data_IF_404888379131
#
_entry.id   IF_404888379131
#
_cell.length_a   1.000
_cell.length_b   1.000
_cell.length_c   1.000
_cell.angle_alpha   90.00
_cell.angle_beta   90.00
_cell.angle_gamma   90.00
#
_symmetry.space_group_name_H-M   'P 1'
#
loop_
_entity.id
_entity.type
_entity.pdbx_description
1 polymer ?
#
# COMPACT_ATOMS: atom_id res chain seq x y z
N UNK A 1 36.01 -15.95 15.45
CA UNK A 1 34.83 -16.65 15.60
C UNK A 1 33.43 -15.79 14.66
N UNK A 2 33.11 -15.88 13.42
CA UNK A 2 31.75 -15.05 13.39
C UNK A 2 30.36 -15.74 13.68
N UNK A 3 30.11 -14.80 14.65
CA UNK A 3 28.48 -15.38 15.31
C UNK A 3 27.79 -15.43 14.07
N UNK A 4 27.23 -16.72 13.47
CA UNK A 4 26.47 -17.16 12.54
C UNK A 4 25.03 -16.72 13.08
N UNK A 5 24.59 -15.53 12.17
CA UNK A 5 22.85 -15.25 12.20
C UNK A 5 22.48 -16.74 12.43
N UNK A 6 20.92 -17.09 13.41
CA UNK A 6 20.83 -18.20 13.04
C UNK A 6 19.35 -17.93 12.23
N UNK A 7 18.50 -19.27 11.86
CA UNK A 7 17.03 -19.22 10.78
C UNK A 7 16.22 -17.98 11.10
N UNK A 8 16.14 -18.12 12.60
CA UNK A 8 15.41 -16.95 13.03
C UNK A 8 15.49 -15.33 12.65
N UNK A 9 16.94 -14.90 12.40
CA UNK A 9 17.43 -13.70 12.06
C UNK A 9 17.14 -13.00 10.54
N UNK A 10 17.56 -14.72 9.75
CA UNK A 10 16.95 -14.37 8.16
C UNK A 10 15.10 -14.16 8.14
N UNK A 11 14.26 -15.01 8.89
CA UNK A 11 13.10 -15.48 8.88
C UNK A 11 12.49 -13.35 9.49
N UNK A 12 13.23 -12.90 10.28
CA UNK A 12 12.53 -11.76 10.55
C UNK A 12 12.93 -10.85 9.56
N UNK A 13 13.84 -10.97 8.68
CA UNK A 13 14.66 -10.05 7.89
C UNK A 13 13.71 -9.96 6.71
N UNK A 14 13.29 -11.20 6.45
CA UNK A 14 12.01 -11.76 5.16
C UNK A 14 11.07 -10.77 5.66
N UNK A 15 10.32 -10.92 6.65
CA UNK A 15 9.00 -10.25 6.97
C UNK A 15 9.00 -9.24 7.14
N UNK A 16 10.41 -8.26 7.65
CA UNK A 16 10.29 -7.26 7.40
C UNK A 16 10.52 -6.02 5.90
N UNK A 17 11.58 -7.06 5.15
CA UNK A 17 11.55 -6.63 3.51
C UNK A 17 10.33 -6.66 3.44
N UNK A 18 9.22 -7.66 3.37
CA UNK A 18 7.93 -7.58 2.53
C UNK A 18 6.93 -6.78 2.91
N UNK A 19 7.41 -6.69 4.17
CA UNK A 19 6.15 -5.63 5.00
C UNK A 19 6.65 -4.01 4.44
N UNK A 20 8.15 -3.38 4.25
CA UNK A 20 8.39 -2.20 3.71
C UNK A 20 8.10 -2.48 2.08
N UNK A 21 7.94 -3.34 1.18
CA UNK A 21 7.47 -3.50 0.18
C UNK A 21 6.02 -3.28 -0.05
N UNK A 22 5.25 -3.91 0.57
CA UNK A 22 3.92 -3.79 0.25
C UNK A 22 3.54 -2.33 1.24
N UNK A 23 4.46 -2.03 1.87
CA UNK A 23 4.08 0.08 2.11
C UNK A 23 4.49 0.44 0.60
N UNK A 24 5.15 0.34 0.28
CA UNK A 24 5.68 0.92 -1.15
C UNK A 24 5.27 1.31 -2.32
N UNK A 25 4.40 -0.36 -2.47
CA UNK A 25 3.46 -0.07 -3.44
C UNK A 25 2.28 0.45 -3.28
N UNK A 26 1.71 0.46 -1.82
CA UNK A 26 0.91 0.90 -1.93
C UNK A 26 0.74 2.68 -2.33
N UNK A 27 2.09 2.94 -1.23
CA UNK A 27 2.22 4.32 -1.78
C UNK A 27 2.22 4.50 -3.02
N UNK A 28 2.67 3.94 -4.05
CA UNK A 28 3.18 4.42 -5.50
C UNK A 28 1.83 4.01 -5.88
N UNK A 29 0.38 2.81 -6.03
CA UNK A 29 -0.75 2.93 -6.67
C UNK A 29 -0.99 4.37 -6.03
N UNK A 30 -1.31 4.93 -4.85
CA UNK A 30 -2.02 6.08 -4.37
C UNK A 30 -1.43 7.47 -5.31
N UNK A 31 0.21 7.70 -5.06
CA UNK A 31 0.44 8.84 -6.05
C UNK A 31 0.39 8.58 -7.48
N UNK A 32 -0.12 7.23 -8.17
CA UNK A 32 -0.04 7.40 -9.47
C UNK A 32 -2.19 7.85 -10.07
N UNK A 33 -2.28 8.41 -8.66
CA UNK A 33 -3.71 9.33 -8.94
C UNK A 33 -3.60 10.35 -8.09
N UNK A 34 -3.50 11.60 -8.98
CA UNK A 34 -3.38 12.85 -7.94
C UNK A 34 -4.39 13.07 -7.36
N UNK A 35 -5.37 12.91 -7.52
CA UNK A 35 -7.36 13.08 -6.60
C UNK A 35 -6.59 12.20 -5.39
N UNK A 36 -6.47 11.39 -5.34
CA UNK A 36 -6.46 10.38 -4.34
C UNK A 36 -4.63 10.93 -3.52
N UNK A 37 -3.88 11.36 -4.37
CA UNK A 37 -2.65 12.12 -3.32
C UNK A 37 -3.28 13.50 -2.65
N UNK A 38 -3.79 13.85 -3.24
CA UNK A 38 -4.88 15.15 -2.74
C UNK A 38 -5.87 15.02 -1.75
N UNK A 39 -6.49 13.75 -1.58
CA UNK A 39 -7.13 13.48 -0.36
C UNK A 39 -6.18 12.78 0.55
N UNK A 40 -5.29 12.95 0.44
CA UNK A 40 -4.21 12.49 1.98
C UNK A 40 -3.24 13.37 2.45
N UNK A 41 -3.15 14.24 1.78
CA UNK A 41 -2.86 15.97 2.40
C UNK A 41 -4.18 16.57 2.93
N UNK A 42 -5.57 16.58 2.28
CA UNK A 42 -6.58 16.63 2.93
C UNK A 42 -6.89 16.37 4.37
N UNK A 43 -6.58 15.26 4.78
CA UNK A 43 -6.93 14.86 6.28
C UNK A 43 -5.78 15.83 7.03
N UNK A 44 -6.76 15.75 8.39
CA UNK A 44 -6.07 16.53 9.72
C UNK A 44 -4.83 15.59 9.46
N UNK A 45 -3.38 16.23 9.92
CA UNK A 45 -2.39 14.81 10.11
C UNK A 45 -1.05 15.23 9.39
N UNK A 46 0.07 14.29 9.90
CA UNK A 46 1.42 14.56 9.47
C UNK A 46 1.32 14.84 7.76
N UNK A 47 0.38 14.82 7.39
CA UNK A 47 0.54 14.60 5.34
C UNK A 47 0.29 15.53 4.82
N UNK A 48 1.46 16.83 5.11
CA UNK A 48 1.81 17.85 4.21
C UNK A 48 1.42 17.88 2.77
N UNK A 49 2.77 16.62 2.50
CA UNK A 49 3.01 16.32 0.80
C UNK A 49 3.03 14.77 0.96
N UNK A 50 2.22 14.42 -0.25
CA UNK A 50 1.53 13.28 0.00
C UNK A 50 2.95 12.56 -0.19
N UNK A 51 4.13 13.04 -0.74
CA UNK A 51 5.35 11.94 -0.95
C UNK A 51 6.10 11.87 0.51
N UNK A 52 5.63 12.12 1.85
CA UNK A 52 6.11 12.53 2.62
C UNK A 52 5.38 10.81 3.27
N UNK A 53 4.31 10.20 2.82
CA UNK A 53 3.53 9.17 3.43
C UNK A 53 4.43 8.06 2.59
N UNK A 54 4.95 7.05 3.23
CA UNK A 54 5.58 5.84 3.14
C UNK A 54 4.42 4.53 2.79
N UNK A 55 3.25 4.84 2.37
CA UNK A 55 2.51 3.52 2.36
C UNK A 55 2.15 2.66 3.41
N UNK A 56 2.85 3.03 4.52
CA UNK A 56 1.92 3.08 5.67
C UNK A 56 0.59 2.55 6.14
N UNK A 57 0.21 1.42 6.62
CA UNK A 57 -1.59 1.62 7.15
C UNK A 57 -1.60 0.79 8.85
N UNK A 58 -1.90 1.44 9.30
CA UNK A 58 -2.13 1.04 10.64
C UNK A 58 -2.54 -0.80 10.54
N UNK A 59 -2.22 -1.40 11.58
CA UNK A 59 -3.18 -2.88 11.59
C UNK A 59 -4.38 -2.70 11.73
N UNK A 60 -5.45 -4.20 11.41
CA UNK A 60 -6.45 -3.80 12.00
C UNK A 60 -6.96 -4.34 12.85
N UNK A 61 -5.89 -4.96 13.72
CA UNK A 61 -6.01 -4.40 15.18
C UNK A 61 -4.56 -4.11 16.38
N UNK A 62 -4.96 -4.18 17.53
CA UNK A 62 -3.61 -3.64 18.25
C UNK A 62 -3.14 -5.21 18.47
N UNK A 63 -2.02 -4.34 19.78
CA UNK A 63 -1.18 -5.69 20.24
C UNK A 63 -2.07 -6.53 21.02
N UNK A 64 -3.20 -6.41 21.74
CA UNK A 64 -4.41 -6.76 22.24
C UNK A 64 -5.25 -7.27 21.81
N UNK A 65 -5.23 -7.72 20.45
CA UNK A 65 -6.12 -7.88 19.15
C UNK A 65 -7.31 -7.60 19.02
N UNK A 66 -7.64 -5.96 19.73
CA UNK A 66 -8.72 -4.85 19.45
C UNK A 66 -9.13 -4.32 18.18
N UNK A 67 -10.20 -4.39 17.35
CA UNK A 67 -10.15 -3.56 16.27
C UNK A 67 -9.49 -2.25 16.22
N UNK A 68 -8.68 -2.10 15.14
CA UNK A 68 -8.57 0.04 14.96
C UNK A 68 -9.54 0.12 13.85
N UNK A 69 -10.15 1.32 15.06
CA UNK A 69 -11.64 1.95 14.35
C UNK A 69 -11.06 3.30 13.93
N UNK A 70 -9.62 3.84 14.16
CA UNK A 70 -8.96 5.03 14.16
C UNK A 70 -9.22 5.79 12.61
N UNK A 71 -10.09 7.34 12.42
CA UNK A 71 -10.51 7.58 10.93
C UNK A 71 -9.43 7.74 10.60
N UNK A 72 -8.26 8.37 10.77
CA UNK A 72 -7.17 7.68 9.51
C UNK A 72 -6.87 6.24 9.13
N UNK A 73 -6.97 5.35 9.69
CA UNK A 73 -7.16 4.07 9.47
C UNK A 73 -7.93 3.86 8.24
N UNK A 74 -9.28 3.86 8.41
CA UNK A 74 -10.45 4.13 7.81
C UNK A 74 -10.05 4.82 6.07
N UNK A 75 -10.00 6.23 6.31
CA UNK A 75 -9.40 6.74 4.90
C UNK A 75 -8.20 5.93 4.20
N UNK A 76 -7.02 5.88 4.80
CA UNK A 76 -5.99 5.26 3.81
C UNK A 76 -6.35 3.60 3.66
N UNK A 77 -7.08 2.92 4.40
CA UNK A 77 -7.59 1.80 3.83
C UNK A 77 -8.33 2.08 2.28
N UNK A 78 -9.19 3.08 2.28
CA UNK A 78 -10.11 3.08 1.41
C UNK A 78 -9.55 3.69 0.28
N UNK A 79 -8.65 4.74 0.18
CA UNK A 79 -7.61 5.62 -0.72
C UNK A 79 -6.65 4.41 -0.96
N UNK A 80 -6.21 3.15 -0.65
CA UNK A 80 -5.20 2.09 -0.95
C UNK A 80 -6.07 1.25 -1.96
N UNK A 81 -7.64 0.79 -1.45
CA UNK A 81 -8.87 0.18 -2.09
C UNK A 81 -8.89 1.01 -3.56
N UNK A 82 -9.24 2.04 -3.01
CA UNK A 82 -9.44 2.86 -4.64
C UNK A 82 -8.46 2.52 -5.68
N UNK A 83 -7.35 3.15 -5.44
CA UNK A 83 -5.73 3.14 -6.32
C UNK A 83 -6.13 1.67 -7.08
N UNK A 84 -6.05 0.57 -6.04
CA UNK A 84 -6.45 -0.82 -6.41
C UNK A 84 -7.24 -1.65 -7.22
N UNK A 85 -8.48 -0.53 -7.45
CA UNK A 85 -9.29 -0.65 -8.02
C UNK A 85 -9.14 0.20 -9.37
N UNK A 86 -8.21 0.92 -9.11
CA UNK A 86 -8.26 1.80 -10.61
C UNK A 86 -6.86 1.13 -11.51
N UNK A 87 -6.03 0.76 -10.79
CA UNK A 87 -5.01 0.26 -11.38
C UNK A 87 -5.67 -0.98 -12.24
N UNK A 88 -6.65 -2.19 -11.30
CA UNK A 88 -6.77 -3.09 -12.02
C UNK A 88 -7.73 -2.49 -12.99
N UNK A 89 -8.86 -2.13 -13.08
CA UNK A 89 -9.72 -1.10 -14.50
C UNK A 89 -8.55 -0.91 -15.99
N UNK A 90 -7.53 -0.09 -15.52
CA UNK A 90 -6.28 0.23 -16.73
C UNK A 90 -5.67 -0.95 -17.73
N UNK A 91 -5.41 -1.94 -16.11
CA UNK A 91 -4.73 -3.38 -16.79
C UNK A 91 -6.07 -4.36 -17.46
N UNK A 92 -7.28 -4.33 -17.16
CA UNK A 92 -8.00 -5.21 -17.65
C UNK A 92 -8.87 -4.07 -19.34
N UNK A 93 -8.51 -2.58 -18.79
CA UNK A 93 -8.72 -2.37 -20.11
C UNK A 93 -7.71 -1.83 -21.33
N UNK A 94 -6.31 -2.35 -21.07
CA UNK A 94 -5.19 -2.32 -22.25
C UNK A 94 -5.09 -3.80 -22.40
N UNK A 95 -5.87 -5.20 -22.05
CA UNK A 95 -5.78 -5.76 -21.95
C UNK A 95 -6.96 -6.18 -23.53
N UNK A 96 -7.75 -5.94 -23.09
CA UNK A 96 -9.03 -5.40 -23.87
C UNK A 96 -8.47 -4.91 -25.54
N UNK A 97 -7.55 -4.45 -25.74
CA UNK A 97 -6.91 -3.83 -27.38
C UNK A 97 -6.43 -4.64 -27.64
N UNK A 98 -6.20 -5.56 -27.81
CA UNK A 98 -5.68 -6.13 -28.55
C UNK A 98 -7.04 -7.18 -29.99
N UNK A 99 -6.96 -6.42 -30.91
CA UNK A 99 -8.08 -6.71 -31.87
C UNK A 99 -7.26 -8.01 -32.40
N UNK A 100 -8.10 -9.35 -32.02
CA UNK A 100 -7.90 -10.32 -32.81
C UNK A 100 -8.20 -10.27 -34.21
N UNK A 101 -7.10 -10.51 -34.72
CA UNK A 101 -7.66 -10.43 -36.44
C UNK A 101 -7.98 -11.58 -36.81
N UNK A 102 -9.35 -11.85 -37.21
CA UNK A 102 -9.56 -13.04 -37.62
C UNK A 102 -9.41 -12.97 -38.97
N UNK A 103 -9.01 -14.38 -39.12
CA UNK A 103 -9.13 -14.86 -40.81
C UNK A 103 -9.98 -14.76 -41.84
#
# INVERSE_FOLDING_TARGET
MPAGSGPHAEMIGDATAEAKQRSEERRERVLRHPDLASQLTAMPGPYRDPRTWNGYVPPSHDAYNRPNDSPRRAVLVRLCAEALRRDSMAAAEADYDDPQETP
#
